data_IF_654005408081
#
_entry.id   IF_654005408081
#
_cell.length_a   1.000
_cell.length_b   1.000
_cell.length_c   1.000
_cell.angle_alpha   90.00
_cell.angle_beta   90.00
_cell.angle_gamma   90.00
#
_symmetry.space_group_name_H-M   'P 1'
#
loop_
_entity.id
_entity.type
_entity.pdbx_description
1 polymer ?
#
# COMPACT_ATOMS: atom_id res chain seq x y z
N UNK A 1 13.02 -7.37 59.52
CA UNK A 1 12.53 -6.97 58.88
C UNK A 1 12.49 -6.41 57.68
N UNK A 2 11.58 -6.86 56.91
CA UNK A 2 10.62 -6.78 55.88
C UNK A 2 10.89 -5.65 55.13
N UNK A 3 10.75 -5.33 53.71
CA UNK A 3 9.89 -6.09 52.36
C UNK A 3 10.48 -5.49 51.40
N UNK A 4 10.97 -6.53 50.00
CA UNK A 4 9.45 -6.92 49.64
C UNK A 4 8.52 -6.50 48.35
N UNK A 5 9.37 -5.63 47.97
CA UNK A 5 8.57 -4.83 46.67
C UNK A 5 7.80 -5.83 45.48
N UNK A 6 7.35 -6.93 46.00
CA UNK A 6 6.61 -7.46 44.53
C UNK A 6 6.12 -6.75 43.01
N UNK A 7 6.95 -6.60 42.18
CA UNK A 7 6.21 -5.85 41.24
C UNK A 7 5.74 -7.05 40.22
N UNK A 8 4.51 -7.53 40.43
CA UNK A 8 3.28 -8.44 39.62
C UNK A 8 3.23 -8.04 38.46
N UNK A 9 4.04 -8.23 37.28
CA UNK A 9 3.62 -8.01 35.80
C UNK A 9 2.75 -9.22 35.70
N UNK A 10 1.59 -8.35 35.26
CA UNK A 10 0.29 -9.27 34.70
C UNK A 10 0.53 -9.75 33.28
N UNK A 11 1.15 -11.37 32.92
CA UNK A 11 1.15 -11.85 31.64
C UNK A 11 -0.58 -11.84 31.26
N UNK A 12 -0.95 -10.97 30.06
CA UNK A 12 -1.98 -11.09 29.11
C UNK A 12 -1.15 -12.38 28.57
N UNK A 13 -1.86 -13.53 28.56
CA UNK A 13 -1.86 -14.82 27.66
C UNK A 13 -2.93 -14.41 26.43
N UNK A 14 -1.93 -13.93 25.60
CA UNK A 14 -3.03 -13.91 24.11
C UNK A 14 -2.54 -15.37 23.34
N UNK A 15 -3.99 -16.02 23.80
CA UNK A 15 -3.86 -17.26 23.24
C UNK A 15 -4.26 -17.45 21.51
N UNK A 16 -3.28 -18.17 20.60
CA UNK A 16 -3.59 -17.87 19.42
C UNK A 16 -4.36 -19.06 18.77
N UNK A 17 -5.58 -18.29 18.18
CA UNK A 17 -6.60 -19.50 17.62
C UNK A 17 -6.17 -19.72 16.17
N UNK A 18 -6.48 -20.72 15.63
CA UNK A 18 -6.50 -21.18 14.33
C UNK A 18 -6.52 -20.84 13.39
N UNK A 19 -5.91 -20.91 11.70
CA UNK A 19 -5.33 -21.01 10.78
C UNK A 19 -6.82 -21.48 10.10
N UNK A 20 -8.10 -20.27 9.63
CA UNK A 20 -9.19 -20.20 8.71
C UNK A 20 -8.51 -20.02 7.56
N UNK A 21 -8.31 -21.08 6.86
CA UNK A 21 -7.89 -20.68 5.12
C UNK A 21 -9.66 -20.25 4.59
N UNK A 22 -9.58 -19.32 4.05
CA UNK A 22 -11.04 -19.07 3.50
C UNK A 22 -10.21 -18.09 2.25
N UNK A 23 -10.83 -18.44 0.95
CA UNK A 23 -10.79 -17.56 -0.14
C UNK A 23 -12.15 -17.03 -0.20
N UNK A 24 -11.98 -15.77 0.20
CA UNK A 24 -12.87 -14.60 -0.84
C UNK A 24 -12.27 -14.34 -2.11
N UNK A 25 -12.65 -14.76 -3.15
CA UNK A 25 -13.01 -13.78 -4.27
C UNK A 25 -14.05 -12.64 -4.26
N UNK A 26 -13.55 -11.53 -3.91
CA UNK A 26 -14.52 -10.53 -4.74
C UNK A 26 -14.51 -9.28 -5.88
N UNK A 27 -15.07 -9.57 -7.12
CA UNK A 27 -14.85 -8.94 -8.37
C UNK A 27 -15.63 -7.64 -8.32
N UNK A 28 -14.88 -6.93 -8.41
CA UNK A 28 -15.58 -5.14 -8.19
C UNK A 28 -14.88 -4.01 -8.47
N UNK A 29 -14.58 -3.08 -9.76
CA UNK A 29 -14.30 -2.30 -9.93
C UNK A 29 -14.09 -1.70 -11.38
N UNK A 30 -14.89 -1.75 -12.01
CA UNK A 30 -15.17 -0.87 -13.43
C UNK A 30 -15.91 -0.12 -14.09
N UNK A 31 -16.22 0.97 -13.03
CA UNK A 31 -17.33 1.44 -13.53
C UNK A 31 -16.70 3.37 -13.17
N UNK A 32 -16.31 3.77 -14.18
CA UNK A 32 -16.79 5.51 -14.61
C UNK A 32 -16.47 5.27 -16.45
N UNK A 33 -17.65 5.21 -17.13
CA UNK A 33 -17.76 5.76 -18.43
C UNK A 33 -19.46 6.16 -18.39
N UNK A 34 -19.45 7.68 -18.32
CA UNK A 34 -20.69 8.21 -18.37
C UNK A 34 -21.81 7.69 -19.72
N UNK A 35 -22.91 7.63 -19.27
CA UNK A 35 -24.10 7.13 -20.52
C UNK A 35 -24.18 8.09 -21.58
N UNK A 36 -24.32 7.97 -23.19
CA UNK A 36 -25.62 8.77 -23.67
C UNK A 36 -25.83 7.98 -25.46
N UNK A 37 -26.56 6.86 -25.15
CA UNK A 37 -26.64 6.57 -26.64
C UNK A 37 -28.02 5.90 -26.03
N UNK A 38 -28.89 6.20 -26.58
CA UNK A 38 -30.33 4.68 -26.48
C UNK A 38 -30.57 4.25 -27.86
N UNK A 39 -30.62 3.18 -28.36
CA UNK A 39 -31.23 2.35 -29.06
C UNK A 39 -32.88 1.95 -28.96
N UNK A 40 -34.06 2.86 -28.90
CA UNK A 40 -35.01 2.91 -29.57
C UNK A 40 -35.65 2.33 -30.94
N UNK A 41 -35.62 1.12 -31.46
CA UNK A 41 -37.08 0.85 -32.24
C UNK A 41 -37.35 1.89 -33.45
N UNK A 42 -37.27 0.96 -34.84
CA UNK A 42 -37.49 1.00 -35.70
C UNK A 42 -37.25 -0.51 -36.30
N UNK A 43 -38.61 -1.39 -36.48
CA UNK A 43 -38.99 -2.32 -37.33
C UNK A 43 -39.88 -1.84 -38.29
N UNK A 44 -39.77 -1.53 -39.72
CA UNK A 44 -40.15 -1.42 -40.57
C UNK A 44 -39.53 -2.64 -41.93
N UNK A 45 -40.80 -3.63 -41.75
CA UNK A 45 -40.86 -4.25 -43.12
C UNK A 45 -40.97 -3.64 -44.13
N UNK A 46 -40.60 -4.00 -44.91
CA UNK A 46 -41.06 -4.66 -46.84
C UNK A 46 -39.79 -5.60 -47.15
N UNK A 47 -40.74 -6.66 -47.89
CA UNK A 47 -40.52 -7.81 -48.27
C UNK A 47 -40.63 -7.60 -50.05
N UNK A 48 -39.45 -7.05 -50.58
CA UNK A 48 -39.40 -6.74 -51.80
C UNK A 48 -38.27 -7.39 -52.65
N UNK A 49 -38.73 -8.74 -53.29
CA UNK A 49 -37.71 -9.33 -54.24
C UNK A 49 -36.82 -8.78 -55.25
N UNK A 50 -35.82 -8.29 -55.25
CA UNK A 50 -34.47 -7.74 -56.46
C UNK A 50 -33.58 -7.87 -56.44
N UNK A 51 -33.49 -9.06 -56.52
CA UNK A 51 -32.17 -9.33 -57.75
C UNK A 51 -30.75 -8.98 -57.19
N UNK A 52 -29.81 -9.76 -56.96
CA UNK A 52 -28.47 -9.70 -55.59
C UNK A 52 -27.34 -9.65 -56.34
N UNK A 53 -27.03 -9.25 -57.40
CA UNK A 53 -26.04 -9.25 -58.41
C UNK A 53 -25.03 -7.67 -58.55
N UNK A 54 -25.89 -6.45 -58.85
CA UNK A 54 -25.03 -5.55 -59.26
C UNK A 54 -25.45 -4.40 -58.21
N UNK A 55 -25.66 -4.27 -57.10
CA UNK A 55 -25.63 -3.29 -56.03
C UNK A 55 -24.42 -3.23 -55.43
N UNK A 56 -23.89 -4.58 -55.06
CA UNK A 56 -22.74 -4.66 -54.05
C UNK A 56 -21.75 -3.71 -54.18
N UNK A 57 -20.80 -4.15 -55.71
CA UNK A 57 -19.93 -2.91 -56.38
C UNK A 57 -20.27 -1.37 -56.02
N UNK A 58 -21.48 -0.61 -55.67
CA UNK A 58 -21.56 0.43 -55.81
C UNK A 58 -21.76 0.93 -54.37
N UNK A 59 -21.76 -0.11 -53.42
CA UNK A 59 -22.20 0.43 -51.71
C UNK A 59 -20.85 0.08 -51.33
N UNK A 60 -19.89 -0.92 -51.80
CA UNK A 60 -18.63 -0.91 -51.27
C UNK A 60 -17.46 0.24 -51.37
N UNK A 61 -17.96 1.06 -52.46
CA UNK A 61 -16.94 2.04 -52.59
C UNK A 61 -17.04 3.62 -52.05
N UNK A 62 -18.60 3.80 -51.65
CA UNK A 62 -18.74 4.72 -50.92
C UNK A 62 -18.94 4.52 -48.96
N UNK A 63 -18.70 3.56 -48.91
CA UNK A 63 -18.37 3.30 -47.38
C UNK A 63 -17.26 3.85 -47.02
N UNK A 64 -16.10 3.76 -47.42
CA UNK A 64 -14.63 4.18 -47.94
C UNK A 64 -14.14 5.32 -47.53
N UNK A 65 -14.83 5.93 -48.74
CA UNK A 65 -15.31 7.74 -48.77
C UNK A 65 -15.46 8.26 -47.54
N UNK A 66 -16.71 7.72 -47.23
CA UNK A 66 -16.93 8.42 -45.70
C UNK A 66 -16.25 8.33 -44.76
N UNK A 67 -15.64 6.72 -44.29
CA UNK A 67 -14.68 6.78 -43.66
C UNK A 67 -13.52 7.61 -43.63
N UNK A 68 -12.88 8.64 -44.49
CA UNK A 68 -11.75 9.00 -44.76
C UNK A 68 -12.17 10.64 -44.72
N UNK A 69 -13.33 10.64 -44.53
CA UNK A 69 -14.18 11.82 -43.76
C UNK A 69 -13.88 12.49 -42.58
N UNK A 70 -13.71 11.52 -41.67
CA UNK A 70 -14.29 11.76 -40.53
C UNK A 70 -13.28 11.70 -39.69
N UNK A 71 -11.87 11.02 -40.75
CA UNK A 71 -10.41 10.49 -39.54
C UNK A 71 -9.78 12.20 -39.77
N UNK A 72 -9.90 13.15 -40.07
CA UNK A 72 -9.81 14.40 -40.96
C UNK A 72 -9.99 15.81 -40.05
N UNK A 73 -10.72 15.35 -39.03
CA UNK A 73 -11.55 16.71 -38.15
C UNK A 73 -9.69 16.92 -37.02
N UNK A 74 -9.21 18.56 -37.40
CA UNK A 74 -7.88 18.83 -36.92
C UNK A 74 -8.30 18.92 -35.23
N UNK A 75 -7.52 18.26 -34.88
CA UNK A 75 -7.64 18.01 -32.97
C UNK A 75 -7.35 19.47 -32.83
N UNK A 76 -8.85 19.72 -32.71
CA UNK A 76 -8.82 21.15 -32.08
C UNK A 76 -8.66 21.45 -30.07
N UNK A 77 -7.36 22.17 -30.67
CA UNK A 77 -6.36 22.51 -29.21
C UNK A 77 -7.64 23.28 -28.26
N UNK A 78 -7.99 22.46 -27.48
CA UNK A 78 -9.11 22.78 -26.67
C UNK A 78 -8.53 23.70 -25.51
N UNK A 79 -8.58 24.60 -25.14
CA UNK A 79 -8.24 24.87 -23.78
C UNK A 79 -9.14 24.72 -22.62
N UNK A 80 -8.55 24.33 -21.46
CA UNK A 80 -9.15 23.75 -20.82
C UNK A 80 -10.04 25.19 -19.77
N UNK A 81 -8.63 25.53 -19.27
CA UNK A 81 -9.75 26.99 -18.62
C UNK A 81 -9.26 28.27 -19.18
N UNK A 82 -9.81 28.81 -20.58
CA UNK A 82 -9.57 29.72 -21.18
C UNK A 82 -10.07 29.96 -22.65
N UNK A 83 -9.73 30.87 -23.19
CA UNK A 83 -10.22 30.77 -24.38
C UNK A 83 -8.80 31.07 -25.90
N UNK A 84 -9.54 30.80 -26.73
CA UNK A 84 -8.79 30.72 -27.47
C UNK A 84 -8.45 32.21 -28.32
N UNK A 85 -7.58 32.89 -28.34
CA UNK A 85 -7.27 34.43 -29.11
C UNK A 85 -6.07 34.15 -29.90
N UNK A 86 -5.82 34.61 -31.12
CA UNK A 86 -4.85 34.73 -31.99
C UNK A 86 -4.43 33.35 -32.18
N UNK A 87 -5.39 32.18 -31.96
CA UNK A 87 -4.60 30.94 -32.32
C UNK A 87 -3.44 30.58 -31.35
N UNK A 88 -3.52 30.92 -29.93
CA UNK A 88 -3.23 30.79 -28.76
C UNK A 88 -4.42 30.33 -27.97
N UNK A 89 -4.15 29.73 -26.64
CA UNK A 89 -4.76 29.85 -25.53
C UNK A 89 -4.43 31.16 -24.55
N UNK A 90 -5.22 31.76 -24.60
CA UNK A 90 -5.29 32.71 -23.29
C UNK A 90 -5.84 32.43 -22.07
N UNK A 91 -5.72 32.21 -21.03
CA UNK A 91 -5.90 31.31 -19.90
C UNK A 91 -6.58 32.66 -18.88
N UNK A 92 -7.80 31.64 -18.07
CA UNK A 92 -8.16 32.26 -17.07
C UNK A 92 -7.47 32.84 -16.03
N UNK A 93 -7.62 33.67 -14.75
CA UNK A 93 -6.90 34.26 -14.08
C UNK A 93 -6.93 32.89 -13.27
N UNK A 94 -5.48 32.59 -12.74
CA UNK A 94 -4.92 31.78 -11.80
C UNK A 94 -4.54 30.29 -12.85
N UNK A 95 -4.78 30.55 -13.84
CA UNK A 95 -4.17 28.72 -14.77
C UNK A 95 -3.15 29.61 -15.77
N UNK A 96 -2.05 28.28 -15.47
CA UNK A 96 -1.45 28.84 -16.91
C UNK A 96 -1.18 27.42 -18.17
N UNK A 97 0.44 27.67 -18.68
CA UNK A 97 0.66 26.19 -19.50
C UNK A 97 0.03 26.52 -20.99
N UNK A 98 0.79 25.91 -21.99
CA UNK A 98 -0.22 25.95 -23.51
C UNK A 98 -1.52 25.32 -23.21
N UNK A 99 -1.94 25.10 -23.21
CA UNK A 99 -3.48 24.88 -22.67
C UNK A 99 -4.38 24.86 -21.78
N UNK A 100 -3.71 25.40 -20.79
CA UNK A 100 -4.25 26.73 -19.30
C UNK A 100 -4.66 25.10 -18.34
N UNK A 101 -3.56 24.22 -18.42
CA UNK A 101 -4.07 23.07 -17.14
C UNK A 101 -3.79 23.22 -16.35
N UNK A 102 -2.75 24.26 -15.69
CA UNK A 102 -1.48 24.20 -14.48
C UNK A 102 -2.63 25.37 -13.98
N UNK A 103 -2.81 25.10 -12.98
CA UNK A 103 -2.94 25.95 -12.12
C UNK A 103 -2.02 26.76 -11.00
N UNK A 104 -2.41 28.27 -10.85
CA UNK A 104 -1.21 29.18 -10.16
C UNK A 104 -1.44 29.21 -8.34
N UNK A 105 -0.08 28.91 -7.69
CA UNK A 105 -0.42 28.83 -6.64
C UNK A 105 0.01 30.13 -5.84
N UNK A 106 -0.11 31.24 -6.12
CA UNK A 106 0.05 32.80 -5.60
C UNK A 106 -0.31 32.55 -4.42
N UNK A 107 0.41 33.46 -3.53
CA UNK A 107 0.01 33.59 -1.60
C UNK A 107 -0.94 34.72 -1.64
N UNK A 108 -0.80 35.39 -3.14
CA UNK A 108 -1.42 37.34 -2.50
C UNK A 108 -2.27 37.15 -4.69
N UNK A 109 -3.35 37.60 -4.22
CA UNK A 109 -4.20 38.12 -5.77
C UNK A 109 -2.91 39.49 -7.06
N UNK A 110 -2.25 39.68 -6.30
CA UNK A 110 -1.07 40.83 -6.93
C UNK A 110 -0.15 40.27 -8.34
N UNK A 111 -0.27 40.06 -8.88
CA UNK A 111 0.45 39.97 -10.05
C UNK A 111 1.81 40.55 -10.90
N UNK A 112 2.91 39.89 -11.02
CA UNK A 112 3.75 41.24 -12.31
C UNK A 112 2.81 41.22 -13.69
N UNK A 113 3.73 42.39 -13.76
CA UNK A 113 3.81 43.12 -15.14
C UNK A 113 3.32 41.86 -16.28
N UNK A 114 3.91 40.54 -16.42
CA UNK A 114 4.06 39.38 -17.23
C UNK A 114 2.56 38.50 -16.87
N UNK A 115 2.12 38.97 -15.77
CA UNK A 115 0.89 38.18 -15.49
C UNK A 115 1.81 36.85 -14.51
N UNK A 116 2.52 36.55 -14.11
CA UNK A 116 2.94 35.73 -12.95
C UNK A 116 2.69 36.05 -11.40
N UNK A 117 2.66 35.30 -10.54
CA UNK A 117 2.73 35.57 -9.45
C UNK A 117 4.09 36.40 -8.74
N UNK A 118 3.46 37.48 -7.80
CA UNK A 118 4.98 37.84 -7.01
C UNK A 118 5.55 37.24 -5.91
N UNK A 119 4.74 36.60 -5.38
CA UNK A 119 4.98 35.22 -4.48
C UNK A 119 4.29 33.91 -4.30
N UNK A 120 5.17 32.92 -3.93
CA UNK A 120 4.09 31.49 -4.42
C UNK A 120 4.01 31.47 -3.19
N UNK A 121 2.96 30.08 -2.85
CA UNK A 121 2.76 29.45 -1.86
C UNK A 121 3.51 28.69 -1.28
N UNK A 122 4.05 28.10 -0.03
CA UNK A 122 4.74 27.60 0.21
C UNK A 122 4.73 26.39 -0.35
N UNK A 123 6.06 25.43 -0.68
CA UNK A 123 6.17 24.16 -1.52
C UNK A 123 6.17 24.54 -3.22
N UNK A 124 5.58 25.86 -3.41
CA UNK A 124 5.24 25.76 -4.77
C UNK A 124 6.50 26.84 -5.78
N UNK A 125 7.07 26.92 -6.87
CA UNK A 125 8.23 27.79 -6.70
C UNK A 125 8.01 28.35 -8.92
N UNK A 126 9.03 29.10 -9.46
CA UNK A 126 8.56 29.65 -10.48
C UNK A 126 8.11 30.64 -10.54
N UNK A 127 8.14 31.90 -11.94
CA UNK A 127 7.44 33.04 -12.04
C UNK A 127 6.06 32.77 -11.88
N UNK A 128 5.28 31.80 -12.43
CA UNK A 128 3.80 31.42 -12.12
C UNK A 128 3.47 30.74 -11.34
N UNK A 129 4.34 30.14 -10.20
CA UNK A 129 3.96 29.21 -9.17
C UNK A 129 3.27 28.09 -9.32
N UNK A 130 3.64 27.63 -10.73
CA UNK A 130 2.64 26.32 -11.56
C UNK A 130 4.02 24.88 -11.30
N UNK A 131 4.72 25.33 -9.93
CA UNK A 131 5.61 23.76 -10.07
C UNK A 131 5.77 23.58 -8.95
N UNK A 132 5.49 22.52 -8.63
CA UNK A 132 5.42 21.89 -7.04
C UNK A 132 6.75 21.42 -7.28
N UNK A 133 7.41 21.84 -5.43
CA UNK A 133 8.61 21.64 -5.16
C UNK A 133 8.35 20.10 -4.17
N UNK A 134 8.79 19.12 -4.55
CA UNK A 134 9.28 17.89 -3.49
C UNK A 134 10.16 17.69 -2.95
N UNK A 135 9.99 17.24 -1.77
CA UNK A 135 11.45 16.82 -0.61
C UNK A 135 12.54 15.77 -1.08
N UNK A 136 10.93 14.59 -0.92
CA UNK A 136 11.44 13.74 -0.99
C UNK A 136 10.86 12.51 -2.36
N UNK A 137 10.98 13.10 -3.80
CA UNK A 137 10.65 12.29 -4.90
C UNK A 137 10.87 13.12 -6.07
N UNK A 138 10.13 13.04 -6.97
CA UNK A 138 10.23 13.85 -8.01
C UNK A 138 8.90 14.37 -8.59
N UNK A 139 8.05 15.83 -8.94
CA UNK A 139 7.64 16.17 -9.61
C UNK A 139 6.98 15.65 -10.65
N UNK A 140 5.39 15.18 -10.65
CA UNK A 140 4.90 15.19 -11.73
C UNK A 140 4.12 15.94 -12.65
N UNK A 141 4.43 16.54 -13.97
CA UNK A 141 4.42 18.04 -14.28
C UNK A 141 2.95 17.54 -14.84
N UNK A 142 2.27 16.61 -14.75
CA UNK A 142 1.28 16.23 -15.41
C UNK A 142 -0.45 16.94 -14.71
N UNK A 143 0.13 15.77 -13.40
CA UNK A 143 -1.25 16.12 -12.70
C UNK A 143 -0.61 16.75 -11.26
N UNK A 144 0.40 17.83 -11.30
CA UNK A 144 0.90 18.42 -10.53
C UNK A 144 0.92 18.39 -9.28
N UNK A 145 1.62 17.05 -9.03
CA UNK A 145 1.79 16.05 -7.96
C UNK A 145 2.87 15.66 -7.50
N UNK A 146 3.45 15.77 -6.17
CA UNK A 146 4.57 14.87 -6.02
C UNK A 146 4.30 13.30 -6.31
N UNK A 147 5.25 12.60 -6.81
CA UNK A 147 5.58 11.42 -6.73
C UNK A 147 6.41 10.88 -5.45
N UNK A 148 5.96 10.64 -4.40
CA UNK A 148 7.21 10.74 -3.27
C UNK A 148 7.83 9.23 -3.32
N UNK A 149 9.05 9.46 -2.72
CA UNK A 149 10.16 8.06 -2.65
C UNK A 149 9.62 7.39 -0.91
N UNK A 150 9.22 5.80 -1.16
CA UNK A 150 9.01 5.30 0.23
C UNK A 150 10.24 5.29 1.10
N UNK A 151 9.64 5.75 2.16
CA UNK A 151 8.57 5.80 3.09
C UNK A 151 7.85 7.43 3.20
N UNK A 152 8.55 8.27 2.61
CA UNK A 152 8.15 9.58 2.79
C UNK A 152 6.33 9.27 2.13
N UNK A 153 5.77 10.52 2.43
CA UNK A 153 4.55 10.52 2.61
C UNK A 153 4.24 12.15 2.07
N UNK A 154 2.53 12.18 1.89
CA UNK A 154 2.08 13.69 1.94
C UNK A 154 2.14 14.71 0.56
N UNK A 155 2.01 15.69 0.93
CA UNK A 155 1.47 16.58 -0.64
C UNK A 155 3.08 16.94 -2.00
N UNK A 156 4.04 17.45 -0.23
CA UNK A 156 5.13 17.47 -0.54
C UNK A 156 6.36 16.99 -0.27
N UNK A 157 5.75 15.25 0.02
CA UNK A 157 6.38 14.25 0.37
C UNK A 157 7.74 14.26 1.41
N UNK A 158 6.77 15.56 2.62
CA UNK A 158 7.82 15.65 3.28
C UNK A 158 6.86 15.07 4.75
N UNK A 159 6.16 14.18 4.80
CA UNK A 159 5.41 13.46 5.98
C UNK A 159 5.89 12.00 6.43
N UNK A 160 6.30 11.68 7.19
CA UNK A 160 6.77 10.32 7.77
C UNK A 160 6.04 9.74 8.76
N UNK A 161 5.25 8.72 7.94
CA UNK A 161 3.81 8.21 8.81
C UNK A 161 4.71 7.19 9.50
N UNK A 162 4.59 6.90 10.39
CA UNK A 162 4.72 5.44 11.35
C UNK A 162 4.70 3.88 10.45
N UNK A 163 3.18 4.30 9.89
CA UNK A 163 2.45 3.25 8.96
C UNK A 163 3.68 2.85 7.84
N UNK A 164 3.49 3.81 7.19
CA UNK A 164 4.04 3.74 5.67
C UNK A 164 5.82 3.21 6.28
N UNK A 165 6.69 3.96 7.12
CA UNK A 165 7.72 3.42 7.36
C UNK A 165 8.06 2.03 7.85
N UNK A 166 6.75 1.29 8.82
CA UNK A 166 6.89 -0.28 9.35
C UNK A 166 6.44 -1.39 7.70
N UNK A 167 5.73 -0.41 7.02
CA UNK A 167 5.56 -1.47 5.91
C UNK A 167 6.49 -1.44 4.48
N UNK A 168 7.20 0.16 4.34
CA UNK A 168 8.80 -0.19 3.77
C UNK A 168 9.41 -0.91 4.31
N UNK A 169 9.68 -1.10 5.80
CA UNK A 169 11.07 -1.98 5.88
C UNK A 169 10.22 -3.68 6.08
N UNK A 170 9.38 -3.46 6.57
CA UNK A 170 8.47 -4.91 6.42
C UNK A 170 8.80 -5.43 4.91
N UNK A 171 8.56 -4.97 4.05
CA UNK A 171 8.19 -5.01 2.95
C UNK A 171 9.76 -5.74 2.49
N UNK A 172 10.27 -4.90 2.95
CA UNK A 172 11.93 -4.68 2.43
C UNK A 172 12.66 -5.84 2.88
N UNK A 173 12.41 -5.88 4.78
CA UNK A 173 12.98 -7.47 4.93
C UNK A 173 12.43 -8.37 4.35
N UNK A 174 10.94 -8.82 3.65
CA UNK A 174 10.33 -9.52 3.28
C UNK A 174 11.30 -9.87 1.95
N UNK A 175 11.51 -8.84 0.79
CA UNK A 175 12.32 -8.72 0.11
C UNK A 175 13.93 -9.72 0.27
N UNK A 176 14.79 -9.52 1.27
CA UNK A 176 15.79 -9.80 1.40
C UNK A 176 15.62 -11.29 1.44
N UNK A 177 17.25 -11.94 0.73
CA UNK A 177 16.93 -13.30 0.42
C UNK A 177 16.38 -14.00 2.01
N UNK A 178 15.89 -15.37 1.81
CA UNK A 178 15.66 -16.00 3.07
C UNK A 178 16.93 -16.31 3.48
N UNK A 179 18.16 -16.91 2.39
CA UNK A 179 19.58 -17.32 3.14
C UNK A 179 20.19 -16.06 4.36
N UNK A 180 20.01 -14.69 3.73
CA UNK A 180 20.66 -13.77 4.81
C UNK A 180 19.96 -13.86 6.45
N UNK A 181 18.74 -13.75 6.24
CA UNK A 181 17.47 -13.87 7.39
C UNK A 181 17.77 -15.52 8.28
N UNK A 182 17.65 -16.70 7.32
CA UNK A 182 18.34 -17.60 8.43
C UNK A 182 19.52 -17.94 8.64
N UNK A 183 20.71 -17.52 8.17
CA UNK A 183 21.62 -17.65 9.02
C UNK A 183 21.89 -16.46 10.29
N UNK A 184 21.33 -15.92 10.49
CA UNK A 184 20.86 -14.55 12.05
C UNK A 184 19.82 -15.83 12.70
N UNK A 185 18.89 -16.09 12.18
CA UNK A 185 17.85 -16.70 13.36
C UNK A 185 18.09 -18.48 13.74
N UNK A 186 18.72 -18.81 12.68
CA UNK A 186 19.16 -20.51 13.19
C UNK A 186 20.09 -20.80 14.65
N UNK A 187 20.87 -19.74 14.49
CA UNK A 187 21.84 -19.18 15.62
C UNK A 187 21.41 -19.66 17.05
N UNK A 188 20.35 -18.05 17.23
CA UNK A 188 19.03 -17.95 18.25
C UNK A 188 18.42 -18.97 18.57
N UNK A 189 17.99 -19.59 17.81
CA UNK A 189 16.73 -20.76 18.17
C UNK A 189 17.58 -21.87 18.20
N UNK A 190 18.88 -22.48 17.92
CA UNK A 190 19.60 -23.46 18.40
C UNK A 190 19.92 -23.11 20.03
N UNK A 191 20.40 -22.25 20.10
CA UNK A 191 21.14 -21.14 21.60
C UNK A 191 19.41 -21.66 22.43
N UNK A 192 18.59 -20.85 22.43
CA UNK A 192 17.57 -20.88 22.96
C UNK A 192 16.86 -22.74 23.16
N UNK A 193 17.06 -23.46 22.18
CA UNK A 193 16.67 -24.78 22.31
C UNK A 193 17.79 -25.47 23.56
N UNK A 194 18.66 -25.28 22.91
CA UNK A 194 20.06 -26.37 24.00
C UNK A 194 19.76 -25.33 25.65
N UNK A 195 19.89 -24.02 25.70
CA UNK A 195 19.64 -23.67 26.76
C UNK A 195 17.97 -24.51 27.37
N UNK A 196 16.76 -24.49 26.81
CA UNK A 196 15.55 -25.21 27.33
C UNK A 196 16.28 -26.74 27.62
N UNK A 197 16.37 -27.10 26.97
CA UNK A 197 16.86 -28.46 26.87
C UNK A 197 18.14 -29.09 28.04
N UNK A 198 18.86 -27.76 28.49
CA UNK A 198 20.08 -28.36 29.56
C UNK A 198 19.20 -27.93 30.82
N UNK A 199 18.42 -26.59 31.29
CA UNK A 199 17.64 -26.40 32.36
C UNK A 199 16.19 -27.53 32.30
N UNK A 200 15.86 -28.22 31.63
CA UNK A 200 15.08 -29.23 32.04
C UNK A 200 16.10 -30.62 33.10
N UNK A 201 17.51 -30.87 32.28
CA UNK A 201 18.30 -31.86 32.28
C UNK A 201 18.40 -31.47 33.93
N UNK A 202 18.81 -30.52 34.46
CA UNK A 202 19.33 -29.54 35.48
C UNK A 202 18.03 -29.62 36.67
N UNK A 203 17.29 -29.91 36.10
CA UNK A 203 15.85 -29.42 37.28
C UNK A 203 15.36 -31.37 37.74
N UNK A 204 15.59 -32.41 36.47
CA UNK A 204 15.07 -33.74 37.00
C UNK A 204 16.29 -34.20 37.72
N UNK A 205 17.81 -33.93 37.23
CA UNK A 205 18.73 -34.41 38.20
C UNK A 205 18.72 -33.42 39.85
N UNK A 206 18.23 -32.72 40.00
CA UNK A 206 17.05 -31.87 41.19
C UNK A 206 16.65 -32.78 42.13
N UNK A 207 15.54 -33.28 41.07
CA UNK A 207 14.90 -33.59 41.96
C UNK A 207 14.67 -35.39 41.95
N UNK A 208 16.09 -36.36 41.16
CA UNK A 208 15.93 -37.20 41.53
C UNK A 208 17.08 -37.01 42.85
N UNK A 209 18.37 -36.41 43.58
CA UNK A 209 18.89 -36.28 44.49
C UNK A 209 18.10 -35.94 45.29
N UNK A 210 16.91 -35.11 45.36
CA UNK A 210 16.19 -35.27 46.24
C UNK A 210 15.18 -36.10 46.91
N UNK A 211 14.70 -36.65 46.06
CA UNK A 211 14.32 -37.71 46.07
C UNK A 211 14.96 -39.00 46.53
N UNK A 212 16.28 -39.29 46.09
CA UNK A 212 17.03 -40.23 46.77
C UNK A 212 17.69 -39.81 48.28
N UNK A 213 18.04 -38.74 48.42
CA UNK A 213 18.16 -38.46 50.14
C UNK A 213 16.78 -38.48 50.57
N UNK A 214 15.63 -38.60 50.22
CA UNK A 214 14.47 -39.11 51.10
C UNK A 214 14.18 -40.35 51.57
N UNK A 215 14.29 -41.31 50.14
CA UNK A 215 14.53 -42.56 50.60
C UNK A 215 15.47 -42.86 51.25
N UNK A 216 16.91 -42.74 50.99
CA UNK A 216 17.83 -42.71 52.68
C UNK A 216 16.95 -42.55 53.77
N UNK A 217 17.12 -41.34 53.86
CA UNK A 217 16.47 -40.81 55.33
C UNK A 217 15.29 -41.55 55.51
N UNK A 218 14.10 -41.73 55.54
CA UNK A 218 12.91 -42.94 55.59
C UNK A 218 13.51 -44.35 56.00
N UNK A 219 14.21 -44.73 55.03
CA UNK A 219 15.08 -46.15 55.47
C UNK A 219 16.41 -46.32 56.67
N UNK A 220 16.56 -45.46 57.17
CA UNK A 220 17.28 -45.02 58.32
C UNK A 220 16.62 -44.80 59.32
N UNK A 221 15.22 -44.23 59.10
CA UNK A 221 14.38 -43.70 60.50
C UNK A 221 13.57 -45.44 60.94
N UNK A 222 13.30 -45.53 59.48
CA UNK A 222 12.42 -47.01 59.91
C UNK A 222 13.83 -48.48 60.54
N UNK A 223 15.24 -48.49 60.32
CA UNK A 223 15.69 -49.39 61.05
C UNK A 223 15.86 -48.74 62.59
N UNK A 224 16.10 -47.85 62.47
CA UNK A 224 16.11 -46.95 63.82
C UNK A 224 14.90 -47.57 64.92
N UNK A 225 13.46 -47.43 64.31
CA UNK A 225 12.36 -47.96 64.77
C UNK A 225 12.44 -49.32 65.48
N UNK A 226 12.99 -50.26 63.98
CA UNK A 226 13.26 -51.70 64.09
C UNK A 226 13.92 -51.50 65.52
N UNK A 227 14.70 -51.41 65.20
CA UNK A 227 16.06 -51.53 66.69
C UNK A 227 15.67 -51.47 67.95
N UNK A 228 14.81 -50.52 68.02
CA UNK A 228 14.50 -49.95 69.20
C UNK A 228 13.06 -50.57 69.69
N UNK A 229 12.14 -51.27 68.71
CA UNK A 229 10.60 -51.95 69.30
C UNK A 229 10.55 -53.83 69.02
N UNK A 230 12.09 -54.30 68.21
CA UNK A 230 12.14 -55.62 67.51
C UNK A 230 13.09 -56.49 69.62
N UNK A 231 13.29 -55.61 69.77
CA UNK A 231 13.87 -56.09 71.37
C UNK A 231 12.98 -57.00 72.10
N UNK A 232 12.52 -58.42 72.19
CA UNK A 232 11.73 -58.97 72.78
C UNK A 232 12.98 -60.06 72.73
#
# INVERSE_FOLDING_TARGET
MKEGVERTVAVNRVVPSPLALSSHFSPSFLSHLSPNFSPGSILLSLRGSISTRTMHRRALLVLPLLVCLVESLPNQQRCIHGKIAAGKCECDDGYTGTICHREMHCLTFQRTQSGGCTACVPGWEKSECDEIVCEHGKPDLTSMKCNCEPPYSGEFCNELETANVYSHYNNKAASMNPVLLSICIIPLAIIVWACNTYSKKRRAKKVEHLLEATVNRDLKSSHVRQLLYGKK
#
